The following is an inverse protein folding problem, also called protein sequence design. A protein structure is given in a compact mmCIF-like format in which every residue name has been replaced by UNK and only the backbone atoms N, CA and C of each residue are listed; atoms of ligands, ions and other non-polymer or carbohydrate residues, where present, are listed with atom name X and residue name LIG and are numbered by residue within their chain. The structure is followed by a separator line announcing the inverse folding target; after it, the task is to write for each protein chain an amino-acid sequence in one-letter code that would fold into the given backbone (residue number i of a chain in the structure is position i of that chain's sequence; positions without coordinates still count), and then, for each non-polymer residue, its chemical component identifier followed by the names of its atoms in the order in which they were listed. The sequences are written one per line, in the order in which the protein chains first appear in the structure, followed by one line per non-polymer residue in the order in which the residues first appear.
data_IF_045417791117
#
_entry.id   IF_045417791117
#
_cell.length_a   1.000
_cell.length_b   1.000
_cell.length_c   1.000
_cell.angle_alpha   90.00
_cell.angle_beta   90.00
_cell.angle_gamma   90.00
#
_symmetry.space_group_name_H-M   'P 1'
#
loop_
_entity.id
_entity.type
_entity.pdbx_description
1 polymer ?
#
# COMPACT_ATOMS: atom_id res chain seq x y z
N UNK A 1 35.68 -17.78 -0.24
CA UNK A 1 34.89 -18.92 0.61
C UNK A 1 33.51 -17.90 0.00
N UNK A 2 32.69 -18.70 -0.79
CA UNK A 2 31.20 -17.78 -1.30
C UNK A 2 30.52 -18.73 -0.21
N UNK A 3 29.91 -17.79 1.16
CA UNK A 3 29.06 -17.72 1.99
C UNK A 3 27.50 -17.61 1.41
N UNK A 4 26.69 -18.83 0.71
CA UNK A 4 25.52 -19.15 0.31
C UNK A 4 24.84 -18.16 1.83
N UNK A 5 23.97 -17.15 1.34
CA UNK A 5 23.27 -16.98 2.32
C UNK A 5 22.42 -17.70 3.31
N UNK A 6 23.34 -18.02 4.33
CA UNK A 6 22.14 -19.27 5.25
C UNK A 6 21.12 -18.46 6.29
N UNK A 7 20.10 -18.62 6.07
CA UNK A 7 18.96 -17.95 6.92
C UNK A 7 18.42 -19.16 8.36
N UNK A 8 18.51 -18.41 9.37
CA UNK A 8 18.12 -19.21 10.16
C UNK A 8 17.36 -18.41 11.44
N UNK A 9 16.15 -19.31 12.16
CA UNK A 9 15.73 -18.34 13.38
C UNK A 9 16.33 -18.24 14.81
N UNK A 10 16.66 -17.11 14.46
CA UNK A 10 17.35 -16.50 15.77
C UNK A 10 16.65 -16.33 17.31
N UNK A 11 15.29 -16.53 16.84
CA UNK A 11 14.43 -16.09 18.06
C UNK A 11 13.09 -16.39 17.56
N UNK A 12 12.51 -16.82 18.43
CA UNK A 12 10.91 -17.29 18.31
C UNK A 12 10.01 -16.90 19.74
N UNK A 13 8.84 -16.43 19.63
CA UNK A 13 8.09 -15.95 20.73
C UNK A 13 6.71 -16.24 21.09
N UNK A 14 5.94 -16.79 21.38
CA UNK A 14 4.76 -17.17 22.00
C UNK A 14 4.27 -16.43 22.71
N UNK A 15 3.04 -15.22 21.93
CA UNK A 15 2.29 -14.58 23.07
C UNK A 15 0.98 -14.45 23.01
N UNK A 16 0.33 -14.12 24.15
CA UNK A 16 -1.57 -14.37 24.16
C UNK A 16 -1.71 -12.69 23.17
N UNK A 17 -0.97 -11.99 23.80
CA UNK A 17 -1.48 -10.85 23.21
C UNK A 17 -0.29 -9.92 22.51
N UNK A 18 -0.22 -8.95 21.87
CA UNK A 18 0.73 -8.47 20.46
C UNK A 18 0.82 -6.54 20.98
N UNK A 19 1.05 -6.07 22.44
CA UNK A 19 0.86 -4.80 22.10
C UNK A 19 2.55 -4.33 21.91
N UNK A 20 2.56 -2.89 21.53
CA UNK A 20 3.71 -2.69 21.14
C UNK A 20 5.28 -2.31 22.73
N UNK A 21 4.48 -2.66 23.61
CA UNK A 21 5.39 -2.88 25.15
C UNK A 21 6.32 -3.99 25.26
N UNK A 22 5.24 -5.29 24.76
CA UNK A 22 5.38 -6.61 24.63
C UNK A 22 6.21 -7.14 23.56
N UNK A 23 6.39 -6.29 22.32
CA UNK A 23 6.96 -6.80 21.18
C UNK A 23 8.83 -5.75 21.40
N UNK A 24 8.20 -4.30 22.25
CA UNK A 24 9.56 -3.63 22.46
C UNK A 24 10.82 -4.46 23.34
N UNK A 25 10.26 -5.26 24.47
CA UNK A 25 10.88 -6.26 25.35
C UNK A 25 11.76 -7.15 24.64
N UNK A 26 10.99 -7.90 23.75
CA UNK A 26 11.30 -8.95 22.78
C UNK A 26 12.34 -8.68 22.17
N UNK A 27 12.36 -7.30 21.89
CA UNK A 27 14.10 -6.52 20.97
C UNK A 27 14.81 -6.35 22.04
N UNK A 28 14.48 -5.96 23.40
CA UNK A 28 15.53 -5.21 24.52
C UNK A 28 16.08 -6.88 25.00
N UNK A 29 15.38 -8.13 24.51
CA UNK A 29 15.69 -9.29 25.60
C UNK A 29 16.56 -10.02 24.36
N UNK A 30 16.29 -9.69 23.41
CA UNK A 30 17.65 -10.17 22.07
C UNK A 30 18.91 -9.58 21.72
N UNK A 31 18.69 -8.32 22.40
CA UNK A 31 20.07 -7.38 22.59
C UNK A 31 20.51 -7.87 23.73
N UNK A 32 20.05 -8.09 24.80
CA UNK A 32 20.48 -8.29 26.38
C UNK A 32 21.69 -9.64 25.76
N UNK A 33 21.37 -10.72 24.95
CA UNK A 33 22.23 -11.73 24.42
C UNK A 33 23.69 -10.65 23.83
N UNK A 34 24.03 -9.74 23.77
CA UNK A 34 25.03 -9.30 23.17
C UNK A 34 24.54 -9.28 21.48
N UNK A 35 23.56 -10.24 21.23
CA UNK A 35 23.27 -9.72 19.54
C UNK A 35 23.40 -7.93 19.26
N UNK A 36 24.11 -7.62 18.34
CA UNK A 36 24.28 -5.97 17.54
C UNK A 36 22.82 -5.82 16.52
N UNK A 37 22.35 -4.06 17.02
CA UNK A 37 21.56 -3.69 16.33
C UNK A 37 21.59 -4.04 15.13
N UNK A 38 20.66 -4.51 13.82
CA UNK A 38 20.64 -4.89 12.55
C UNK A 38 20.87 -3.61 11.58
N UNK A 39 21.35 -3.93 10.65
CA UNK A 39 21.37 -2.41 9.80
C UNK A 39 19.93 -2.27 8.77
N UNK A 40 18.94 -3.37 8.74
CA UNK A 40 17.62 -3.63 8.73
C UNK A 40 16.77 -4.45 9.12
N UNK A 41 15.64 -4.29 9.67
CA UNK A 41 14.86 -5.07 9.98
C UNK A 41 13.23 -4.56 9.31
N UNK A 42 13.09 -5.98 8.85
CA UNK A 42 11.86 -6.12 7.73
C UNK A 42 10.86 -7.11 8.84
N UNK A 43 9.32 -6.22 8.52
CA UNK A 43 8.13 -7.04 9.33
C UNK A 43 6.65 -6.86 9.04
N UNK A 44 6.17 -7.68 8.78
CA UNK A 44 4.67 -7.29 8.41
C UNK A 44 4.15 -5.69 9.00
N UNK A 45 3.40 -5.38 8.31
CA UNK A 45 2.49 -4.03 8.39
C UNK A 45 1.84 -3.81 9.81
N UNK A 46 1.96 -4.21 11.34
CA UNK A 46 1.56 -4.46 12.03
C UNK A 46 2.03 -2.78 13.06
N UNK A 47 1.03 -2.25 13.36
CA UNK A 47 1.20 -0.64 14.50
C UNK A 47 1.62 -1.51 15.35
N UNK A 48 1.96 -2.27 16.30
CA UNK A 48 2.52 -3.10 17.39
C UNK A 48 3.74 -2.91 16.97
N UNK A 49 4.53 -3.83 16.15
CA UNK A 49 5.54 -4.17 15.71
C UNK A 49 6.04 -2.76 15.00
N UNK A 50 5.88 -2.08 14.19
CA UNK A 50 6.29 -1.26 13.87
C UNK A 50 6.83 -0.04 14.58
N UNK A 51 5.73 0.28 16.18
CA UNK A 51 6.21 1.26 16.93
C UNK A 51 7.43 0.68 17.73
N UNK A 52 7.19 -0.68 18.19
CA UNK A 52 8.38 -1.26 19.20
C UNK A 52 9.73 -1.26 18.42
N UNK A 53 9.57 -1.34 17.26
CA UNK A 53 11.11 -1.32 16.40
C UNK A 53 11.66 0.20 16.15
N UNK A 54 10.86 1.43 15.99
CA UNK A 54 10.84 2.21 15.85
C UNK A 54 11.50 3.28 17.20
N UNK A 55 10.81 2.67 18.47
CA UNK A 55 11.11 3.06 19.37
C UNK A 55 12.20 2.33 20.15
N UNK A 56 12.66 1.14 19.90
CA UNK A 56 13.80 0.27 19.95
C UNK A 56 15.07 0.94 19.01
N UNK A 57 14.68 0.79 17.90
CA UNK A 57 16.15 1.14 17.22
C UNK A 57 16.46 2.06 16.64
N UNK A 58 15.18 3.39 16.33
CA UNK A 58 15.45 4.85 15.95
C UNK A 58 15.02 5.86 17.17
N UNK A 59 14.73 5.44 18.10
CA UNK A 59 14.19 5.96 19.18
C UNK A 59 13.03 7.35 19.11
N UNK A 60 12.12 7.16 18.10
CA UNK A 60 11.38 7.47 18.08
C UNK A 60 10.00 7.43 18.74
N UNK A 61 9.26 7.92 19.65
CA UNK A 61 8.23 7.26 20.04
C UNK A 61 6.94 6.23 19.58
N UNK A 62 7.10 6.73 17.74
CA UNK A 62 6.21 5.87 17.41
C UNK A 62 6.65 5.67 15.74
N UNK A 63 5.72 4.99 14.67
CA UNK A 63 6.32 4.79 13.29
C UNK A 63 5.89 6.21 12.50
N UNK A 64 5.15 6.77 12.87
CA UNK A 64 5.03 8.27 12.42
C UNK A 64 6.12 9.15 12.60
N UNK A 65 6.40 9.18 13.54
CA UNK A 65 7.90 9.63 13.87
C UNK A 65 9.14 9.64 13.22
N UNK A 66 9.01 8.23 13.03
CA UNK A 66 10.33 7.44 12.43
C UNK A 66 9.94 7.81 10.76
N UNK A 67 9.17 7.91 10.32
CA UNK A 67 8.36 7.68 8.78
C UNK A 67 9.30 9.57 8.68
N UNK A 68 8.64 10.77 9.83
CA UNK A 68 9.13 11.66 8.94
C UNK A 68 10.64 12.21 9.33
N UNK A 69 11.17 11.47 10.04
CA UNK A 69 12.99 11.16 10.22
C UNK A 69 13.33 11.03 8.85
N UNK A 70 12.79 9.55 8.82
CA UNK A 70 13.08 9.33 7.05
C UNK A 70 13.40 10.27 5.94
N UNK A 71 12.62 11.61 5.93
CA UNK A 71 12.59 12.40 4.65
C UNK A 71 14.28 13.56 5.55
N UNK A 72 14.90 13.41 6.73
CA UNK A 72 15.93 14.08 6.75
C UNK A 72 17.48 13.49 6.38
N UNK A 73 18.31 14.20 6.39
CA UNK A 73 19.29 13.86 6.18
C UNK A 73 20.12 12.73 7.04
N UNK A 74 20.13 12.90 8.35
CA UNK A 74 20.32 12.18 9.40
C UNK A 74 19.42 11.10 9.74
N UNK A 75 19.59 9.97 8.83
CA UNK A 75 18.61 8.63 9.12
C UNK A 75 19.10 8.15 10.31
N UNK A 76 17.86 7.16 10.64
CA UNK A 76 18.43 5.96 11.82
C UNK A 76 19.39 5.32 11.38
N UNK A 77 20.24 5.13 11.90
CA UNK A 77 21.46 3.80 11.87
C UNK A 77 20.89 2.42 10.84
N UNK A 78 19.32 2.24 12.00
CA UNK A 78 18.81 1.04 11.30
C UNK A 78 17.69 1.11 11.00
N UNK A 79 17.31 0.72 9.55
CA UNK A 79 16.28 1.09 8.52
C UNK A 79 15.29 0.19 9.11
N UNK A 80 13.46 0.51 8.93
CA UNK A 80 12.77 -0.16 9.49
C UNK A 80 12.24 0.08 8.27
N UNK A 81 11.82 -1.59 7.55
CA UNK A 81 11.13 -1.33 6.43
C UNK A 81 9.60 -2.76 6.58
N UNK A 82 8.42 -2.44 5.90
CA UNK A 82 7.63 -3.39 5.80
C UNK A 82 8.11 -4.46 4.71
N UNK A 83 7.61 -5.58 5.03
CA UNK A 83 7.66 -6.76 4.25
C UNK A 83 6.57 -6.82 3.44
N UNK A 84 7.27 -6.54 1.55
CA UNK A 84 6.32 -5.92 0.56
C UNK A 84 5.63 -7.09 0.23
N UNK A 85 5.97 -8.25 0.50
CA UNK A 85 5.01 -9.53 0.46
C UNK A 85 3.62 -9.67 0.76
N UNK A 86 4.07 -9.45 2.13
CA UNK A 86 2.39 -9.48 3.18
C UNK A 86 1.60 -8.60 2.56
N UNK A 87 2.70 -7.23 2.54
CA UNK A 87 1.76 -6.02 2.14
C UNK A 87 1.11 -5.92 0.49
N UNK A 88 1.60 -6.30 -0.13
CA UNK A 88 1.00 -7.05 -1.46
C UNK A 88 -0.35 -7.99 -1.08
N UNK A 89 -0.02 -8.84 -0.39
CA UNK A 89 -1.39 -9.75 -0.33
C UNK A 89 -1.98 -9.41 0.75
N UNK A 90 -1.91 -8.37 1.43
CA UNK A 90 -3.26 -7.87 1.75
C UNK A 90 -4.10 -7.09 0.95
N UNK A 91 -3.47 -6.23 0.31
CA UNK A 91 -4.10 -5.27 -0.56
C UNK A 91 -4.66 -6.53 -1.85
N UNK A 92 -4.48 -7.22 -2.46
CA UNK A 92 -4.44 -8.62 -2.90
C UNK A 92 -6.07 -9.20 -2.42
N UNK A 93 -6.09 -9.37 -1.17
CA UNK A 93 -7.02 -9.35 -0.48
C UNK A 93 -8.70 -8.51 -0.28
N UNK A 94 -7.87 -6.73 -0.16
CA UNK A 94 -9.13 -6.32 -0.22
C UNK A 94 -9.59 -6.54 -2.05
N UNK A 95 -9.09 -6.68 -2.65
CA UNK A 95 -9.23 -6.61 -4.07
C UNK A 95 -10.30 -7.87 -5.05
N UNK A 96 -9.87 -8.83 -3.42
CA UNK A 96 -10.99 -10.38 -3.97
C UNK A 96 -12.10 -10.03 -4.27
N UNK A 97 -13.13 -9.03 -3.86
CA UNK A 97 -14.43 -8.83 -4.40
C UNK A 97 -14.41 -7.82 -5.77
N UNK A 98 -13.37 -7.93 -6.31
CA UNK A 98 -14.12 -6.99 -7.73
C UNK A 98 -13.55 -8.52 -8.47
N UNK A 99 -14.49 -8.86 -9.40
CA UNK A 99 -14.96 -9.64 -10.58
C UNK A 99 -14.22 -9.52 -11.72
N UNK A 100 -13.72 -8.40 -12.00
CA UNK A 100 -12.85 -8.16 -13.05
C UNK A 100 -11.71 -8.19 -12.94
N UNK A 101 -10.82 -9.38 -13.60
CA UNK A 101 -9.55 -10.02 -12.89
C UNK A 101 -8.54 -8.63 -13.48
N UNK A 102 -8.94 -7.77 -14.71
CA UNK A 102 -8.03 -6.87 -15.36
C UNK A 102 -8.34 -5.65 -14.17
N UNK A 103 -9.29 -5.13 -13.87
CA UNK A 103 -9.39 -4.29 -12.74
C UNK A 103 -8.45 -4.53 -11.60
N UNK A 104 -8.26 -5.79 -10.84
CA UNK A 104 -7.54 -6.39 -10.16
C UNK A 104 -6.24 -5.96 -10.87
N UNK A 105 -5.87 -6.29 -11.43
CA UNK A 105 -4.42 -6.52 -11.89
C UNK A 105 -3.74 -5.17 -12.26
N UNK A 106 -4.73 -3.92 -12.78
CA UNK A 106 -4.44 -2.98 -12.81
C UNK A 106 -4.17 -2.21 -11.67
N UNK A 107 -4.99 -2.73 -10.75
CA UNK A 107 -4.72 -1.95 -9.25
C UNK A 107 -3.34 -2.62 -8.28
N UNK A 108 -3.68 -4.00 -8.71
CA UNK A 108 -2.24 -4.51 -8.15
C UNK A 108 -0.65 -4.10 -8.48
N UNK A 109 -0.82 -3.55 -9.89
CA UNK A 109 0.32 -3.38 -10.50
C UNK A 109 0.70 -1.85 -10.46
N UNK A 110 -0.54 -0.87 -10.34
CA UNK A 110 -0.06 0.84 -9.53
C UNK A 110 0.17 0.55 -7.94
N UNK A 111 0.12 -0.27 -7.03
CA UNK A 111 0.34 -0.34 -6.40
C UNK A 111 1.98 -1.17 -6.45
N UNK A 112 2.36 -2.23 -6.53
CA UNK A 112 3.04 -2.54 -6.65
C UNK A 112 4.66 -1.76 -7.39
N UNK A 113 3.89 -1.20 -8.46
CA UNK A 113 4.76 0.31 -9.09
C UNK A 113 4.84 1.22 -7.63
N UNK A 114 4.31 1.40 -6.87
CA UNK A 114 4.36 2.31 -5.83
C UNK A 114 5.13 2.15 -5.01
N UNK A 115 5.34 1.05 -4.59
CA UNK A 115 6.53 0.30 -3.82
C UNK A 115 7.96 0.46 -4.23
N UNK A 116 8.13 0.62 -5.22
CA UNK A 116 8.96 0.28 -6.14
C UNK A 116 9.77 1.55 -6.66
N UNK A 117 9.23 2.63 -6.61
CA UNK A 117 9.07 3.84 -6.93
C UNK A 117 10.39 4.61 -5.62
N UNK A 118 11.19 6.03 -6.43
CA UNK A 118 12.30 6.46 -6.03
C UNK A 118 11.95 7.85 -6.05
N UNK A 119 10.62 8.26 -6.30
CA UNK A 119 10.38 9.41 -6.57
C UNK A 119 9.23 9.71 -5.92
N UNK A 120 9.31 10.94 -5.60
CA UNK A 120 8.10 11.25 -4.55
C UNK A 120 6.95 11.77 -5.32
N UNK A 121 7.42 12.25 -6.48
CA UNK A 121 6.44 12.64 -7.83
C UNK A 121 5.67 12.07 -8.33
N UNK A 122 6.28 10.80 -8.55
CA UNK A 122 5.83 9.72 -9.09
C UNK A 122 4.91 8.76 -8.07
N UNK A 123 5.12 8.78 -7.06
CA UNK A 123 4.73 8.15 -6.08
C UNK A 123 3.02 8.74 -6.13
N UNK A 124 3.28 10.20 -5.91
CA UNK A 124 1.97 11.40 -6.08
C UNK A 124 0.87 11.34 -7.27
N UNK A 125 1.75 11.15 -7.98
CA UNK A 125 0.93 10.33 -9.02
C UNK A 125 -0.07 9.18 -9.97
N UNK A 126 0.88 8.28 -8.85
CA UNK A 126 0.09 6.66 -9.14
C UNK A 126 -0.87 7.02 -8.02
N UNK A 127 -0.67 7.26 -6.73
CA UNK A 127 -1.76 7.72 -5.60
C UNK A 127 -2.64 8.58 -6.27
N UNK A 128 -2.82 9.45 -6.67
CA UNK A 128 -3.70 10.25 -7.77
C UNK A 128 -4.29 9.76 -8.44
N UNK A 129 -4.06 9.09 -9.63
CA UNK A 129 -4.61 8.41 -10.23
C UNK A 129 -5.65 7.60 -9.31
N UNK A 130 -4.96 6.38 -8.87
CA UNK A 130 -6.08 5.42 -7.80
C UNK A 130 -6.92 5.95 -7.52
N UNK A 131 -6.86 7.42 -6.82
CA UNK A 131 -7.95 7.95 -6.02
C UNK A 131 -9.21 8.30 -6.97
N UNK A 132 -8.64 9.28 -8.15
CA UNK A 132 -9.75 9.79 -9.19
C UNK A 132 -10.16 8.14 -10.20
N UNK A 133 -9.29 7.25 -10.33
CA UNK A 133 -9.67 6.08 -11.02
C UNK A 133 -10.81 4.94 -10.50
N UNK A 134 -10.74 5.37 -8.61
CA UNK A 134 -11.49 4.33 -7.81
C UNK A 134 -12.90 4.97 -7.63
N UNK A 135 -13.09 6.45 -8.01
CA UNK A 135 -14.00 7.07 -7.20
C UNK A 135 -15.05 7.50 -8.39
N UNK A 136 -14.51 7.90 -9.39
CA UNK A 136 -15.36 8.46 -10.51
C UNK A 136 -16.56 7.52 -10.98
N UNK A 137 -17.32 7.55 -11.36
CA UNK A 137 -18.19 6.97 -11.92
C UNK A 137 -18.40 6.23 -13.45
N UNK A 138 -17.95 7.49 -13.89
CA UNK A 138 -17.66 8.05 -15.23
C UNK A 138 -16.36 8.04 -15.99
N UNK A 139 -15.94 7.86 -16.79
CA UNK A 139 -14.95 8.34 -17.95
C UNK A 139 -14.80 8.26 -19.55
N UNK A 140 -13.77 8.32 -20.16
CA UNK A 140 -13.78 8.57 -21.73
C UNK A 140 -13.54 9.90 -22.00
N UNK A 141 -14.67 10.15 -22.64
CA UNK A 141 -14.32 12.09 -22.85
C UNK A 141 -15.25 12.63 -22.37
N UNK A 142 -14.97 13.90 -21.94
CA UNK A 142 -16.14 14.96 -21.62
C UNK A 142 -16.94 14.90 -22.40
N UNK A 143 -18.25 15.20 -21.17
CA UNK A 143 -19.51 15.23 -22.63
C UNK A 143 -19.36 17.01 -22.80
N UNK A 144 -19.41 17.34 -24.20
CA UNK A 144 -19.21 18.70 -24.60
C UNK A 144 -21.08 19.19 -25.30
N UNK A 145 -21.29 20.06 -25.29
CA UNK A 145 -22.25 20.52 -25.72
C UNK A 145 -22.73 20.88 -27.08
N UNK A 146 -20.99 21.46 -27.18
CA UNK A 146 -20.93 21.78 -28.74
C UNK A 146 -20.23 20.44 -29.71
N UNK A 147 -21.11 20.41 -30.81
CA UNK A 147 -20.67 19.68 -32.08
C UNK A 147 -19.07 20.03 -32.61
N UNK A 148 -18.78 21.12 -32.17
CA UNK A 148 -17.68 21.69 -33.56
C UNK A 148 -16.29 21.58 -32.13
N UNK A 149 -16.57 20.92 -30.91
CA UNK A 149 -15.00 20.57 -30.02
C UNK A 149 -14.56 19.37 -30.05
N UNK A 150 -13.32 19.35 -30.20
CA UNK A 150 -12.29 17.84 -30.02
C UNK A 150 -12.92 17.22 -28.28
N UNK A 151 -13.13 16.24 -28.55
CA UNK A 151 -13.82 15.62 -27.19
C UNK A 151 -12.38 15.52 -25.97
N UNK A 152 -12.16 16.43 -25.00
CA UNK A 152 -10.82 16.57 -24.56
C UNK A 152 -11.23 14.83 -23.23
N UNK A 153 -10.12 14.76 -23.19
CA UNK A 153 -10.63 13.28 -21.80
C UNK A 153 -10.71 13.50 -20.90
N UNK A 154 -12.12 13.40 -20.31
CA UNK A 154 -12.15 13.52 -18.58
C UNK A 154 -10.64 12.90 -17.90
N UNK A 155 -10.38 13.34 -16.54
CA UNK A 155 -9.36 13.16 -15.48
C UNK A 155 -9.26 11.89 -15.19
N UNK A 156 -10.21 11.06 -15.22
CA UNK A 156 -10.36 9.77 -14.82
C UNK A 156 -10.20 8.56 -16.14
N UNK A 157 -10.05 9.43 -17.22
CA UNK A 157 -9.56 8.83 -18.77
C UNK A 157 -7.70 8.82 -18.99
N UNK A 158 -7.85 10.13 -18.54
CA UNK A 158 -6.37 10.16 -18.51
C UNK A 158 -5.42 9.53 -17.53
N UNK A 159 -5.71 9.42 -16.20
CA UNK A 159 -5.41 8.90 -15.31
C UNK A 159 -5.19 7.12 -15.58
N UNK A 160 -6.90 6.82 -16.02
CA UNK A 160 -6.46 5.26 -16.48
C UNK A 160 -5.37 4.86 -17.47
N UNK A 161 -5.22 5.76 -18.48
CA UNK A 161 -3.95 5.57 -19.52
C UNK A 161 -2.87 5.64 -18.98
N UNK A 162 -2.61 6.76 -17.70
CA UNK A 162 -1.36 6.69 -17.36
C UNK A 162 -1.13 5.84 -16.68
N UNK A 163 -1.80 4.85 -15.96
CA UNK A 163 -1.84 3.31 -15.13
C UNK A 163 -1.55 2.61 -15.49
N UNK A 164 -2.17 2.30 -17.01
CA UNK A 164 -1.98 1.41 -17.98
C UNK A 164 -0.30 1.02 -19.01
N UNK A 165 -0.11 3.06 -18.95
CA UNK A 165 1.27 2.71 -19.43
C UNK A 165 2.69 2.58 -18.09
N UNK A 166 2.03 2.36 -17.05
CA UNK A 166 3.14 2.02 -16.14
C UNK A 166 2.96 0.65 -15.95
N UNK A 167 2.21 -0.26 -16.65
CA UNK A 167 1.72 -1.89 -16.67
C UNK A 167 2.78 -2.22 -17.64
N UNK A 168 4.04 -3.01 -17.85
CA UNK A 168 4.62 -3.24 -18.64
C UNK A 168 4.50 -4.54 -19.53
N UNK A 169 4.69 -4.37 -20.71
CA UNK A 169 4.47 -5.66 -21.64
C UNK A 169 4.77 -6.77 -21.08
N UNK A 170 5.65 -7.18 -20.09
CA UNK A 170 5.72 -8.54 -19.26
C UNK A 170 4.47 -9.23 -18.22
N UNK A 171 4.01 -8.22 -17.67
CA UNK A 171 2.77 -8.18 -16.76
C UNK A 171 1.65 -8.62 -17.82
N UNK A 172 1.69 -7.78 -18.68
CA UNK A 172 0.66 -8.06 -20.42
C UNK A 172 0.85 -9.44 -20.83
N UNK A 173 2.03 -10.33 -20.86
CA UNK A 173 2.25 -11.21 -21.56
C UNK A 173 2.04 -12.30 -20.62
N UNK A 174 2.41 -12.39 -19.63
CA UNK A 174 1.45 -13.35 -18.51
C UNK A 174 0.49 -13.44 -18.39
N UNK A 175 -0.37 -12.32 -19.02
CA UNK A 175 -2.31 -12.36 -19.60
C UNK A 175 -2.36 -13.71 -20.55
N UNK A 176 -1.58 -13.59 -21.53
CA UNK A 176 -2.19 -14.66 -22.50
C UNK A 176 -1.25 -15.95 -22.12
N UNK A 177 -0.48 -16.95 -20.97
CA UNK A 177 -0.18 -17.99 -20.90
C UNK A 177 -1.05 -17.74 -19.33
N UNK A 178 -1.29 -17.29 -18.55
CA UNK A 178 -2.63 -17.51 -17.34
C UNK A 178 -3.73 -17.81 -17.92
N UNK A 179 -4.05 -17.95 -19.41
CA UNK A 179 -5.54 -18.07 -20.00
C UNK A 179 -5.53 -19.32 -20.09
N UNK A 180 -4.96 -20.33 -19.97
CA UNK A 180 -4.59 -22.13 -20.12
C UNK A 180 -4.50 -22.67 -19.01
N UNK A 181 -4.33 -22.06 -17.84
CA UNK A 181 -4.53 -23.00 -16.27
C UNK A 181 -4.88 -22.05 -15.16
N UNK A 182 -6.11 -21.45 -15.49
CA UNK A 182 -6.87 -21.21 -14.30
C UNK A 182 -8.73 -22.09 -14.37
N UNK A 183 -7.89 -23.08 -13.85
CA UNK A 183 -8.52 -24.46 -13.40
C UNK A 183 -8.21 -24.80 -12.29
N UNK A 184 -7.82 -24.25 -11.24
CA UNK A 184 -7.34 -25.03 -9.91
C UNK A 184 -7.38 -23.30 -8.79
N UNK A 185 -8.75 -23.27 -8.64
CA UNK A 185 -9.23 -22.52 -7.53
C UNK A 185 -8.94 -23.85 -5.95
N UNK A 186 -7.79 -24.46 -5.99
CA UNK A 186 -7.36 -25.42 -5.13
C UNK A 186 -6.92 -24.38 -3.67
N UNK A 187 -7.72 -24.40 -3.10
CA UNK A 187 -7.66 -24.00 -1.26
C UNK A 187 -6.21 -23.42 -0.74
N UNK A 188 -5.83 -22.31 -1.43
CA UNK A 188 -4.92 -21.04 -0.54
C UNK A 188 -6.16 -20.86 0.39
N UNK A 189 -6.47 -21.11 1.27
CA UNK A 189 -7.28 -21.24 2.97
C UNK A 189 -6.04 -20.78 3.68
N UNK A 190 -5.20 -19.81 3.22
CA UNK A 190 -4.06 -19.22 4.29
C UNK A 190 -5.33 -18.33 4.65
N UNK A 191 -5.88 -18.83 5.80
CA UNK A 191 -6.46 -17.31 6.90
C UNK A 191 -6.74 -16.12 6.60
N UNK A 192 -8.03 -16.32 5.86
CA UNK A 192 -8.81 -15.03 6.23
C UNK A 192 -7.76 -13.91 7.73
N UNK A 193 -6.94 -13.60 7.42
CA UNK A 193 -6.42 -12.80 8.26
C UNK A 193 -7.31 -12.06 8.31
N UNK A 194 -8.86 -12.14 8.94
CA UNK A 194 -9.74 -10.77 9.93
C UNK A 194 -9.29 -9.98 9.85
N UNK A 195 -9.32 -8.65 9.17
CA UNK A 195 -8.63 -7.44 9.71
C UNK A 195 -8.58 -7.51 10.76
N UNK A 196 -7.16 -7.51 11.44
CA UNK A 196 -7.47 -7.76 12.65
C UNK A 196 -7.77 -6.56 13.38
N UNK A 197 -8.69 -6.45 14.36
CA UNK A 197 -9.48 -6.11 14.68
C UNK A 197 -8.41 -5.06 15.97
N UNK A 198 -8.23 -4.04 14.90
CA UNK A 198 -7.28 -2.97 15.71
C UNK A 198 -7.65 -2.73 16.76
N UNK A 199 -6.96 -3.64 17.69
CA UNK A 199 -6.80 -3.89 19.55
C UNK A 199 -8.02 -1.99 20.04
N UNK A 200 -8.82 -2.39 19.87
CA UNK A 200 -9.54 -0.89 20.39
C UNK A 200 -9.11 -0.56 21.90
N UNK A 201 -8.21 -1.01 22.81
CA UNK A 201 -7.37 -0.75 24.15
C UNK A 201 -6.36 0.13 23.58
N UNK A 202 -5.87 0.70 22.50
CA UNK A 202 -4.62 2.19 22.74
C UNK A 202 -6.22 3.13 22.28
N UNK A 203 -5.98 4.32 23.09
CA UNK A 203 -6.04 5.66 23.04
C UNK A 203 -5.82 6.50 21.50
N UNK A 204 -6.31 5.96 20.27
CA UNK A 204 -5.60 6.32 19.11
C UNK A 204 -5.14 7.35 19.21
N UNK A 205 -4.44 7.90 19.54
CA UNK A 205 -3.86 9.58 19.11
C UNK A 205 -3.66 9.55 17.98
N UNK A 206 -4.84 10.26 17.12
CA UNK A 206 -3.87 10.42 15.42
C UNK A 206 -3.00 11.28 15.52
N UNK A 207 -1.64 11.06 15.96
CA UNK A 207 -0.77 12.12 15.82
C UNK A 207 -0.65 12.18 14.05
N UNK A 208 -1.16 13.73 13.46
CA UNK A 208 -1.17 13.96 12.72
C UNK A 208 0.68 14.60 12.31
N UNK A 209 0.78 13.43 11.44
CA UNK A 209 2.49 13.88 10.64
C UNK A 209 2.51 14.57 9.59
N UNK A 210 4.01 14.57 8.69
CA UNK A 210 3.65 15.28 7.27
C UNK A 210 3.37 14.21 6.19
N UNK A 211 3.32 12.98 6.61
CA UNK A 211 2.55 12.00 5.60
C UNK A 211 1.35 11.59 5.74
N UNK A 212 0.37 12.19 6.53
CA UNK A 212 -0.97 12.30 6.92
C UNK A 212 -1.43 13.35 6.37
N UNK A 213 -0.91 14.43 6.48
CA UNK A 213 -1.45 15.40 6.16
C UNK A 213 -0.83 15.46 4.20
N UNK A 214 0.23 15.14 3.88
CA UNK A 214 0.74 14.72 2.45
C UNK A 214 -0.63 13.49 1.61
N UNK A 215 -1.10 13.04 2.18
CA UNK A 215 -2.03 11.65 1.95
C UNK A 215 -3.00 12.69 1.27
N UNK A 216 -3.82 13.26 2.37
CA UNK A 216 -5.38 14.14 2.52
C UNK A 216 -4.75 15.59 1.80
N UNK A 217 -3.77 16.08 1.62
CA UNK A 217 -3.52 16.85 0.09
C UNK A 217 -4.07 16.24 -1.73
N UNK A 218 -3.15 15.25 -1.08
CA UNK A 218 -3.50 14.31 -2.58
C UNK A 218 -5.27 14.14 -2.50
N UNK A 219 -5.73 13.28 -2.12
CA UNK A 219 -7.24 12.90 -1.51
C UNK A 219 -7.86 14.29 -1.88
N UNK A 220 -8.24 15.51 -1.49
CA UNK A 220 -8.27 16.71 -1.75
C UNK A 220 -8.26 17.28 -3.29
N UNK A 221 -7.05 16.98 -3.72
CA UNK A 221 -6.92 17.18 -4.99
C UNK A 221 -7.49 16.55 -6.02
N UNK A 222 -7.81 15.21 -5.91
CA UNK A 222 -8.32 14.19 -6.58
C UNK A 222 -9.88 14.34 -6.53
N UNK A 223 -10.93 14.73 -5.43
CA UNK A 223 -12.20 15.22 -5.09
C UNK A 223 -12.34 16.11 -6.05
N UNK A 224 -11.71 17.01 -6.68
CA UNK A 224 -12.18 17.91 -7.53
C UNK A 224 -12.90 17.38 -8.69
N UNK A 225 -12.96 16.17 -9.43
CA UNK A 225 -12.68 15.29 -10.76
C UNK A 225 -13.82 14.18 -10.10
N UNK A 226 -14.54 14.04 -8.69
CA UNK A 226 -15.30 12.77 -8.69
C UNK A 226 -16.97 13.46 -9.37
N UNK A 227 -16.96 14.08 -9.62
CA UNK A 227 -18.58 14.48 -10.26
C UNK A 227 -18.04 14.85 -11.52
N UNK A 228 -17.00 14.49 -12.01
CA UNK A 228 -16.81 14.72 -13.66
C UNK A 228 -17.71 13.81 -14.37
N UNK A 229 -18.26 14.06 -15.57
CA UNK A 229 -19.43 13.65 -16.21
C UNK A 229 -18.67 13.21 -17.88
N UNK A 230 -18.48 12.31 -17.75
CA UNK A 230 -17.67 11.60 -18.95
C UNK A 230 -18.99 10.76 -19.83
N UNK A 231 -18.57 10.32 -21.02
CA UNK A 231 -19.15 9.55 -21.85
C UNK A 231 -19.70 7.87 -21.04
N UNK A 232 -19.02 7.27 -21.00
CA UNK A 232 -18.53 6.25 -20.77
C UNK A 232 -18.86 6.15 -19.10
N UNK A 233 -18.96 4.74 -18.87
CA UNK A 233 -19.37 4.28 -17.55
C UNK A 233 -17.91 3.64 -17.11
N UNK A 234 -17.44 3.51 -15.89
CA UNK A 234 -16.17 3.70 -15.50
C UNK A 234 -15.81 1.88 -14.76
N UNK A 235 -15.53 1.36 -15.77
CA UNK A 235 -15.49 -0.19 -15.48
C UNK A 235 -14.47 -0.32 -14.09
N UNK A 236 -13.28 0.43 -13.72
CA UNK A 236 -12.82 0.39 -12.66
C UNK A 236 -13.02 1.20 -11.31
N UNK A 237 -14.15 1.74 -11.80
CA UNK A 237 -14.98 2.19 -9.96
C UNK A 237 -15.27 1.19 -8.49
N UNK A 238 -14.30 1.93 -7.81
CA UNK A 238 -14.88 1.07 -6.81
C UNK A 238 -15.98 1.16 -5.76
N UNK A 239 -17.06 0.89 -6.04
CA UNK A 239 -18.41 1.25 -5.26
C UNK A 239 -18.33 0.43 -3.70
N UNK A 240 -17.66 -0.45 -3.42
CA UNK A 240 -17.78 -0.89 -2.17
C UNK A 240 -16.39 -0.21 -1.08
N UNK A 241 -15.29 0.99 -1.86
CA UNK A 241 -14.24 0.92 -1.20
C UNK A 241 -14.88 2.66 -0.48
N UNK A 242 -15.52 2.95 0.01
CA UNK A 242 -15.60 4.15 0.55
C UNK A 242 -14.56 4.94 1.52
N UNK A 243 -13.06 5.18 0.81
CA UNK A 243 -11.74 6.44 1.01
C UNK A 243 -12.52 7.35 1.81
N UNK A 244 -13.53 7.68 1.88
CA UNK A 244 -14.06 9.42 2.95
C UNK A 244 -14.33 8.66 4.21
N UNK A 245 -14.68 7.49 4.75
CA UNK A 245 -14.92 6.90 5.97
C UNK A 245 -13.73 6.32 6.60
N UNK A 246 -12.67 5.73 5.97
CA UNK A 246 -11.02 5.59 6.54
C UNK A 246 -10.34 6.55 7.17
N UNK A 247 -10.48 7.72 7.22
CA UNK A 247 -9.91 8.71 7.49
C UNK A 247 -10.49 10.16 8.61
#
# INVERSE_FOLDING_TARGET
MNFEAKQFTVMQKISERHKTRDVYRLFEDFHITGARPPDEVVMDESRCLLNAAAMYYSKCNNIEEYADLMRNEDKPKTRIRIDTAHFLNTYRGLLKGIKSRHVRTLYMAAIGRLLITDSIEQAENIIHAIFVISNCETCGSLVVSDENEIPELTECGKNIQFLKSLVTEEVRNNEEKALEHDDTDKDFNIFSTSIENVDEDEEEVVVTNYWSTWAKKLLHKAEYFFDEKGTDANGYFLENIDIKKNY
#
